data_IF_123520265512
#
_entry.id   IF_123520265512
#
_cell.length_a   1.000
_cell.length_b   1.000
_cell.length_c   1.000
_cell.angle_alpha   90.00
_cell.angle_beta   90.00
_cell.angle_gamma   90.00
#
_symmetry.space_group_name_H-M   'P 1'
#
loop_
_entity.id
_entity.type
_entity.pdbx_description
1 polymer ?
#
# COMPACT_ATOMS: atom_id res chain seq x y z
N UNK A 1 14.90 -5.80 -29.76
CA UNK A 1 14.32 -4.71 -29.38
C UNK A 1 14.95 -3.57 -28.70
N UNK A 2 14.68 -2.62 -28.76
CA UNK A 2 15.05 -1.42 -28.18
C UNK A 2 14.79 -1.46 -27.10
N UNK A 3 15.47 -0.89 -26.29
CA UNK A 3 15.29 -0.30 -24.99
C UNK A 3 13.78 1.07 -24.71
N UNK A 4 14.13 1.75 -25.86
CA UNK A 4 12.79 2.58 -26.25
C UNK A 4 11.80 1.83 -26.23
N UNK A 5 11.66 1.02 -27.19
CA UNK A 5 10.03 0.38 -27.67
C UNK A 5 9.67 -0.37 -26.14
N UNK A 6 10.21 -1.09 -25.40
CA UNK A 6 9.95 -1.56 -23.94
C UNK A 6 9.07 -0.16 -23.18
N UNK A 7 9.88 0.73 -23.16
CA UNK A 7 9.24 1.92 -22.46
C UNK A 7 8.28 2.16 -22.91
N UNK A 8 8.03 2.72 -24.04
CA UNK A 8 6.86 2.74 -25.18
C UNK A 8 5.66 1.72 -24.51
N UNK A 9 6.26 0.48 -24.81
CA UNK A 9 5.01 -0.69 -24.17
C UNK A 9 4.37 -0.40 -23.26
N UNK A 10 5.42 -0.30 -21.79
CA UNK A 10 5.33 -0.34 -20.30
C UNK A 10 4.10 0.95 -20.40
N UNK A 11 4.34 1.95 -21.08
CA UNK A 11 4.19 3.10 -20.83
C UNK A 11 2.29 3.23 -21.58
N UNK A 12 2.12 2.57 -22.58
CA UNK A 12 1.12 2.34 -22.91
C UNK A 12 0.16 1.24 -22.49
N UNK A 13 0.60 0.03 -21.92
CA UNK A 13 0.25 -0.83 -21.03
C UNK A 13 -0.72 0.08 -19.76
N UNK A 14 0.18 0.85 -18.81
CA UNK A 14 0.23 1.33 -17.78
C UNK A 14 -1.07 2.14 -17.92
N UNK A 15 -1.31 3.30 -18.98
CA UNK A 15 -2.14 3.92 -19.60
C UNK A 15 -3.71 3.46 -19.44
N UNK A 16 -3.75 2.27 -20.38
CA UNK A 16 -4.88 1.42 -20.27
C UNK A 16 -5.52 0.93 -19.68
N UNK A 17 -4.41 0.17 -18.66
CA UNK A 17 -4.97 -0.08 -16.94
C UNK A 17 -5.94 0.71 -16.33
N UNK A 18 -5.18 2.15 -16.54
CA UNK A 18 -5.89 3.03 -16.14
C UNK A 18 -7.27 3.51 -16.50
N UNK A 19 -7.35 3.32 -18.12
CA UNK A 19 -8.36 4.50 -18.75
C UNK A 19 -9.69 2.95 -18.30
N UNK A 20 -9.11 1.93 -18.45
CA UNK A 20 -10.60 0.53 -19.10
C UNK A 20 -10.95 0.69 -16.81
N UNK A 21 -10.38 1.60 -15.89
CA UNK A 21 -10.44 1.28 -14.48
C UNK A 21 -10.31 -0.32 -13.93
N UNK A 22 -9.26 -1.23 -14.41
CA UNK A 22 -8.54 -2.11 -13.97
C UNK A 22 -8.09 -1.92 -13.20
N UNK A 23 -7.41 -0.82 -12.80
CA UNK A 23 -6.67 -0.36 -11.69
C UNK A 23 -7.33 -0.16 -10.46
N UNK A 24 -8.53 0.41 -10.32
CA UNK A 24 -9.26 0.81 -9.32
C UNK A 24 -9.77 -0.67 -8.99
N UNK A 25 -10.85 -1.38 -9.90
CA UNK A 25 -10.84 -3.09 -9.70
C UNK A 25 -9.62 -3.61 -8.85
N UNK A 26 -8.66 -3.57 -9.13
CA UNK A 26 -7.26 -4.10 -8.77
C UNK A 26 -7.09 -3.81 -7.49
N UNK A 27 -7.42 -2.55 -7.34
CA UNK A 27 -7.08 -1.77 -5.92
C UNK A 27 -8.37 -2.18 -5.05
N UNK A 28 -9.72 -2.26 -5.09
CA UNK A 28 -10.57 -3.07 -4.86
C UNK A 28 -10.59 -4.17 -4.09
N UNK A 29 -10.22 -5.15 -4.78
CA UNK A 29 -9.83 -6.92 -4.85
C UNK A 29 -8.53 -6.79 -4.10
N UNK A 30 -7.49 -6.22 -4.05
CA UNK A 30 -6.36 -5.85 -3.33
C UNK A 30 -6.77 -5.56 -1.73
N UNK A 31 -7.20 -4.42 -1.85
CA UNK A 31 -7.92 -4.05 0.00
C UNK A 31 -8.94 -5.37 0.46
N UNK A 32 -10.06 -5.74 -0.30
CA UNK A 32 -10.76 -6.75 0.51
C UNK A 32 -9.98 -8.02 0.64
N UNK A 33 -8.92 -8.15 0.15
CA UNK A 33 -8.14 -9.22 0.64
C UNK A 33 -7.14 -9.16 1.59
N UNK A 34 -6.73 -7.93 1.74
CA UNK A 34 -6.25 -7.32 3.15
C UNK A 34 -6.75 -7.44 3.96
N UNK A 35 -8.33 -7.15 4.05
CA UNK A 35 -9.15 -7.14 4.91
C UNK A 35 -9.20 -8.80 5.66
N UNK A 36 -10.10 -9.26 4.09
CA UNK A 36 -10.06 -11.03 4.46
C UNK A 36 -8.86 -11.60 5.62
N UNK A 37 -7.88 -11.57 5.29
CA UNK A 37 -7.09 -12.60 5.65
C UNK A 37 -5.69 -11.77 6.83
N UNK A 38 -6.99 -10.58 7.22
CA UNK A 38 -7.16 -10.12 8.99
C UNK A 38 -5.35 -9.48 8.85
N UNK A 39 -4.72 -8.70 7.94
CA UNK A 39 -3.51 -8.01 7.58
C UNK A 39 -4.02 -6.50 8.18
N UNK A 40 -4.82 -5.92 7.47
CA UNK A 40 -5.65 -4.72 7.81
C UNK A 40 -5.76 -4.27 9.44
N UNK A 41 -6.24 -5.41 9.95
CA UNK A 41 -5.87 -5.84 11.68
C UNK A 41 -4.70 -5.43 12.38
N UNK A 42 -3.82 -6.26 12.02
CA UNK A 42 -2.99 -6.35 12.50
C UNK A 42 -1.91 -5.23 12.43
N UNK A 43 -2.04 -4.45 11.24
CA UNK A 43 -1.32 -2.84 10.88
C UNK A 43 -2.06 -2.07 12.15
N UNK A 44 -2.90 -2.10 12.39
CA UNK A 44 -4.06 -1.28 13.70
C UNK A 44 -3.35 -1.69 14.64
N UNK A 45 -3.18 -2.82 14.82
CA UNK A 45 -3.12 -3.24 16.00
C UNK A 45 -1.16 -2.87 16.67
N UNK A 46 -0.33 -2.84 15.37
CA UNK A 46 1.41 -2.86 15.53
C UNK A 46 0.95 -1.06 16.11
N UNK A 47 0.05 -0.19 15.08
CA UNK A 47 -0.24 1.16 15.40
C UNK A 47 -0.82 1.75 16.72
N UNK A 48 -1.58 0.84 17.46
CA UNK A 48 -2.06 1.15 18.33
C UNK A 48 -1.05 1.19 20.10
N UNK A 49 0.05 -0.22 19.23
CA UNK A 49 0.89 -0.69 20.17
C UNK A 49 1.48 0.30 19.72
N UNK A 50 2.33 1.24 19.20
CA UNK A 50 3.19 1.99 19.02
C UNK A 50 3.07 3.41 19.75
N UNK A 51 1.83 3.71 19.11
CA UNK A 51 1.17 5.41 19.83
C UNK A 51 0.95 4.88 21.46
N UNK A 52 0.63 3.44 22.19
CA UNK A 52 0.64 3.40 23.45
C UNK A 52 1.73 3.55 24.22
N UNK A 53 2.90 3.20 23.51
CA UNK A 53 4.27 2.57 24.47
C UNK A 53 4.95 4.31 24.09
N UNK A 54 4.57 5.11 23.30
CA UNK A 54 5.35 6.49 22.97
C UNK A 54 4.48 7.73 23.45
N UNK A 55 3.29 7.49 23.45
CA UNK A 55 2.25 8.77 24.29
C UNK A 55 1.91 9.32 23.08
N UNK A 56 0.48 9.16 22.44
CA UNK A 56 -0.32 9.78 21.93
C UNK A 56 0.27 11.08 21.27
N UNK A 57 0.60 11.64 22.32
CA UNK A 57 1.25 13.75 22.29
C UNK A 57 2.71 13.57 21.53
N UNK A 58 3.35 12.34 21.96
CA UNK A 58 5.02 12.18 21.16
C UNK A 58 4.91 11.42 19.95
N UNK A 59 3.96 11.45 19.31
CA UNK A 59 3.54 10.55 17.55
C UNK A 59 3.21 11.12 16.79
N UNK A 60 3.71 11.43 15.56
CA UNK A 60 2.87 12.03 14.59
C UNK A 60 2.38 11.27 13.60
N UNK A 61 1.98 11.34 12.54
CA UNK A 61 1.23 10.41 11.42
C UNK A 61 2.31 9.89 10.35
N UNK A 62 2.88 10.74 10.11
CA UNK A 62 4.11 10.58 9.36
C UNK A 62 5.63 9.75 9.95
N UNK A 63 5.81 10.23 11.15
CA UNK A 63 6.93 9.03 11.79
C UNK A 63 6.16 7.46 12.29
N UNK A 64 4.96 7.79 12.41
CA UNK A 64 3.93 6.25 12.34
C UNK A 64 4.00 5.62 11.17
N UNK A 65 3.69 6.22 9.71
CA UNK A 65 3.74 5.72 8.57
C UNK A 65 5.45 5.46 8.36
N UNK A 66 6.26 6.19 8.03
CA UNK A 66 8.06 5.71 7.88
C UNK A 66 8.09 4.58 8.99
N UNK A 67 7.64 4.20 10.25
CA UNK A 67 7.89 2.96 10.60
C UNK A 67 7.17 1.76 10.73
N UNK A 68 5.86 2.22 10.04
CA UNK A 68 4.95 0.79 9.99
C UNK A 68 4.85 0.48 8.52
N UNK A 69 4.52 1.16 7.34
CA UNK A 69 4.54 0.81 6.22
C UNK A 69 5.84 0.14 5.47
N UNK A 70 6.71 -0.21 5.66
CA UNK A 70 7.73 -1.17 5.67
C UNK A 70 7.54 -2.67 6.50
N UNK A 71 7.15 -2.39 7.53
CA UNK A 71 7.05 -3.35 8.50
C UNK A 71 5.66 -4.05 7.74
N UNK A 72 4.52 -3.35 7.58
CA UNK A 72 3.26 -3.98 6.85
C UNK A 72 3.23 -4.70 5.64
N UNK A 73 4.79 -4.01 4.48
CA UNK A 73 4.58 -4.60 3.45
C UNK A 73 5.18 -6.33 3.19
N UNK A 74 5.77 -6.39 4.73
CA UNK A 74 6.45 -7.47 4.67
C UNK A 74 5.70 -8.28 5.10
N UNK A 75 4.64 -8.02 5.43
CA UNK A 75 3.70 -9.13 6.49
C UNK A 75 2.89 -9.98 5.30
#
# INVERSE_FOLDING_TARGET
>A
MSSKEEELILGSLKNKVIETGERERLREMLQMKLIECGWAIKVKEKCVKIVKDRGFENVTVDELAFELVPKSRAM
#
